data_IF_630628529640
#
_entry.id   IF_630628529640
#
_cell.length_a   1.000
_cell.length_b   1.000
_cell.length_c   1.000
_cell.angle_alpha   90.00
_cell.angle_beta   90.00
_cell.angle_gamma   90.00
#
_symmetry.space_group_name_H-M   'P 1'
#
loop_
_entity.id
_entity.type
_entity.pdbx_description
1 polymer ?
#
# COMPACT_ATOMS: atom_id res chain seq x y z
N UNK A 1 -17.86 24.98 -38.98
CA UNK A 1 -18.26 25.40 -37.60
C UNK A 1 -17.20 24.43 -36.71
N UNK A 2 -16.00 24.72 -36.12
CA UNK A 2 -15.12 24.42 -35.23
C UNK A 2 -15.24 24.73 -34.24
N UNK A 3 -16.20 24.35 -33.10
CA UNK A 3 -16.29 24.48 -31.92
C UNK A 3 -15.25 23.47 -30.87
N UNK A 4 -14.37 23.97 -30.82
CA UNK A 4 -13.64 22.67 -30.19
C UNK A 4 -13.32 23.29 -28.70
N UNK A 5 -13.97 22.12 -28.09
CA UNK A 5 -14.12 21.86 -27.22
C UNK A 5 -13.59 22.23 -25.83
N UNK A 6 -13.64 23.20 -25.14
CA UNK A 6 -12.21 23.67 -24.49
C UNK A 6 -12.65 22.91 -22.90
N UNK A 7 -11.71 21.73 -22.89
CA UNK A 7 -11.28 20.60 -22.05
C UNK A 7 -10.84 21.86 -20.71
N UNK A 8 -11.98 21.34 -19.68
CA UNK A 8 -12.22 22.04 -18.13
C UNK A 8 -10.62 21.30 -17.85
N UNK A 9 -9.87 22.12 -17.34
CA UNK A 9 -8.26 21.63 -16.69
C UNK A 9 -8.27 20.33 -15.83
N UNK A 10 -8.21 19.54 -16.36
CA UNK A 10 -8.39 18.09 -15.68
C UNK A 10 -8.27 18.13 -14.12
N UNK A 11 -9.01 17.60 -13.11
CA UNK A 11 -9.50 17.41 -11.72
C UNK A 11 -7.89 16.96 -11.47
N UNK A 12 -6.81 17.62 -10.45
CA UNK A 12 -5.71 17.16 -10.25
C UNK A 12 -5.97 15.55 -9.76
N UNK A 13 -5.91 15.00 -11.08
CA UNK A 13 -6.48 13.39 -10.89
C UNK A 13 -5.28 12.48 -10.28
N UNK A 14 -6.08 12.36 -8.99
CA UNK A 14 -4.81 11.25 -7.72
C UNK A 14 -4.27 10.69 -8.70
N UNK A 15 -3.13 10.46 -8.99
CA UNK A 15 -2.00 9.35 -9.75
C UNK A 15 -1.20 8.73 -8.91
N UNK A 16 -0.97 7.19 -8.61
CA UNK A 16 -0.19 6.64 -8.23
C UNK A 16 1.20 7.29 -8.38
N UNK A 17 1.99 7.17 -9.53
CA UNK A 17 2.78 8.13 -10.12
C UNK A 17 3.26 9.49 -9.19
N UNK A 18 2.03 10.58 -9.26
CA UNK A 18 3.03 11.63 -8.50
C UNK A 18 2.52 11.28 -7.04
N UNK A 19 1.90 10.13 -6.26
CA UNK A 19 1.86 10.04 -5.01
C UNK A 19 2.74 9.45 -4.81
N UNK A 20 3.93 7.97 -5.45
CA UNK A 20 5.09 7.38 -5.21
C UNK A 20 5.89 8.50 -5.22
N UNK A 21 6.18 9.77 -6.14
CA UNK A 21 7.05 10.44 -6.10
C UNK A 21 7.03 11.74 -4.24
N UNK A 22 5.60 12.23 -4.43
CA UNK A 22 5.12 12.79 -3.02
C UNK A 22 6.04 12.24 -1.81
N UNK A 23 5.66 10.37 -2.01
CA UNK A 23 6.13 9.98 -0.90
C UNK A 23 7.71 9.36 -0.67
N UNK A 24 8.43 9.16 -1.88
CA UNK A 24 9.66 9.54 -2.04
C UNK A 24 10.77 10.46 -1.21
N UNK A 25 9.97 11.45 -2.22
CA UNK A 25 10.85 13.08 -2.27
C UNK A 25 10.48 13.88 -0.90
N UNK A 26 9.45 13.80 -0.10
CA UNK A 26 8.65 14.59 1.14
C UNK A 26 8.53 13.74 2.22
N UNK A 27 8.75 14.54 3.31
CA UNK A 27 8.66 14.10 4.58
C UNK A 27 7.49 13.00 4.51
N UNK A 28 7.23 12.26 5.59
CA UNK A 28 5.87 11.55 6.25
C UNK A 28 4.73 12.96 6.11
N UNK A 29 5.12 14.29 7.17
CA UNK A 29 4.60 14.73 7.43
C UNK A 29 3.47 15.43 6.41
N UNK A 30 4.33 15.67 5.46
CA UNK A 30 3.54 16.14 3.87
C UNK A 30 2.94 15.31 2.29
N UNK A 31 4.07 13.98 2.95
CA UNK A 31 2.77 13.20 1.67
C UNK A 31 2.06 12.66 2.06
N UNK A 32 1.76 12.38 3.35
CA UNK A 32 0.51 11.96 4.35
C UNK A 32 -0.93 12.82 4.02
N UNK A 33 -0.65 13.78 4.52
CA UNK A 33 -1.62 14.88 4.34
C UNK A 33 -1.80 15.26 2.73
N UNK A 34 -0.78 15.26 1.48
CA UNK A 34 -1.17 14.95 0.41
C UNK A 34 -1.88 13.85 -0.01
N UNK A 35 -2.08 12.73 0.43
CA UNK A 35 -2.08 11.63 0.10
C UNK A 35 -3.68 12.16 0.72
N UNK A 36 -4.02 11.92 1.59
CA UNK A 36 -5.50 12.29 1.87
C UNK A 36 -6.51 12.98 1.20
N UNK A 37 -5.42 14.69 0.99
CA UNK A 37 -6.37 15.61 -0.05
C UNK A 37 -6.49 15.66 -1.30
N UNK A 38 -5.48 14.74 -2.07
CA UNK A 38 -5.85 14.31 -3.38
C UNK A 38 -6.12 13.27 -3.41
N UNK A 39 -6.52 12.07 -2.83
CA UNK A 39 -6.73 10.79 -3.03
C UNK A 39 -8.41 10.59 -3.40
N UNK A 40 -8.58 9.96 -4.80
CA UNK A 40 -9.81 9.58 -4.74
C UNK A 40 -10.47 8.69 -5.03
N UNK A 41 -11.49 8.24 -3.83
CA UNK A 41 -12.19 7.03 -3.73
C UNK A 41 -13.12 6.45 -4.35
N UNK A 42 -13.36 7.11 -5.63
CA UNK A 42 -14.42 6.52 -6.90
C UNK A 42 -12.92 5.60 -7.79
N UNK A 43 -12.03 6.16 -8.06
CA UNK A 43 -10.84 5.63 -8.87
C UNK A 43 -9.72 5.46 -8.03
N UNK A 44 -9.42 5.14 -6.98
CA UNK A 44 -8.81 4.28 -6.13
C UNK A 44 -9.51 3.65 -4.98
N UNK A 45 -8.89 2.87 -4.20
CA UNK A 45 -8.95 2.02 -2.99
C UNK A 45 -8.48 1.66 -2.55
N UNK A 46 -8.37 1.67 -0.83
CA UNK A 46 -7.44 1.32 -0.25
C UNK A 46 -7.57 -0.52 0.63
N UNK A 47 -7.02 -1.22 0.68
CA UNK A 47 -7.04 -2.24 1.03
C UNK A 47 -5.76 -2.71 2.60
N UNK A 48 -6.24 -3.03 3.86
CA UNK A 48 -5.07 -3.83 4.42
C UNK A 48 -4.68 -5.53 4.20
N UNK A 49 -3.72 -5.40 3.83
CA UNK A 49 -3.38 -6.70 3.91
C UNK A 49 -2.71 -7.44 5.22
N UNK A 50 -3.05 -8.82 5.78
CA UNK A 50 -2.53 -9.44 6.62
C UNK A 50 -2.33 -10.84 6.27
N UNK A 51 -0.90 -11.33 6.53
CA UNK A 51 -0.55 -12.46 6.39
C UNK A 51 -1.44 -13.27 7.18
N UNK A 52 -2.25 -14.77 6.29
CA UNK A 52 -2.71 -15.49 7.18
C UNK A 52 -2.28 -16.32 7.86
N UNK A 53 -0.86 -17.04 7.28
CA UNK A 53 -0.69 -18.50 7.57
C UNK A 53 0.70 -17.97 8.37
N UNK A 54 1.04 -19.00 9.68
CA UNK A 54 2.06 -18.92 10.81
C UNK A 54 3.67 -18.74 9.59
N UNK A 55 4.50 -17.63 9.80
CA UNK A 55 5.53 -18.16 8.94
C UNK A 55 6.30 -18.58 9.42
N UNK A 56 7.05 -19.84 9.04
CA UNK A 56 7.64 -20.86 9.53
C UNK A 56 9.43 -20.29 9.36
N UNK A 57 9.79 -19.56 8.84
CA UNK A 57 10.77 -18.75 8.82
C UNK A 57 11.62 -18.42 10.21
N UNK A 58 12.93 -18.73 10.12
CA UNK A 58 13.60 -18.93 11.15
C UNK A 58 13.96 -17.09 11.81
N UNK A 59 14.32 -16.74 11.01
CA UNK A 59 14.93 -14.76 10.95
C UNK A 59 13.97 -13.97 10.09
N UNK A 60 13.65 -12.58 10.90
CA UNK A 60 12.81 -11.10 10.10
C UNK A 60 13.52 -10.99 8.80
N UNK A 61 14.64 -11.73 8.07
CA UNK A 61 15.06 -11.01 6.73
C UNK A 61 14.66 -11.90 6.24
N UNK A 62 14.65 -13.27 6.10
CA UNK A 62 13.90 -14.08 5.31
C UNK A 62 12.30 -13.84 4.84
N UNK A 63 11.91 -13.70 6.10
CA UNK A 63 10.44 -13.30 5.66
C UNK A 63 10.49 -12.11 4.80
N UNK A 64 11.76 -11.16 5.29
CA UNK A 64 11.63 -9.70 4.30
C UNK A 64 11.99 -9.99 3.03
N UNK A 65 12.56 -11.08 2.39
CA UNK A 65 13.18 -12.08 1.38
C UNK A 65 11.79 -12.57 0.76
N UNK A 66 10.94 -13.12 1.23
CA UNK A 66 9.47 -13.59 0.85
C UNK A 66 8.51 -12.83 0.06
N UNK A 67 8.59 -11.58 1.47
CA UNK A 67 7.99 -10.31 0.23
C UNK A 67 8.32 -9.80 -0.51
N UNK A 68 10.19 -9.62 -0.70
CA UNK A 68 10.53 -9.22 -1.51
C UNK A 68 10.22 -9.94 -3.07
N UNK A 69 10.13 -11.25 -2.91
CA UNK A 69 9.82 -12.19 -4.03
C UNK A 69 8.56 -12.10 -4.52
N UNK A 70 7.65 -11.78 -3.53
CA UNK A 70 6.10 -11.45 -4.17
C UNK A 70 6.35 -9.91 -4.64
N UNK A 71 7.15 -9.16 -4.46
CA UNK A 71 6.86 -7.62 -5.10
C UNK A 71 7.50 -7.76 -6.78
N UNK A 72 8.40 -8.96 -6.45
CA UNK A 72 9.25 -8.81 -8.09
C UNK A 72 7.93 -9.76 -9.01
N UNK A 73 6.86 -10.57 -7.95
CA UNK A 73 5.96 -11.31 -9.19
C UNK A 73 4.64 -9.80 -9.43
N UNK A 74 4.43 -9.04 -8.86
CA UNK A 74 3.46 -8.40 -8.74
C UNK A 74 4.07 -6.93 -9.37
N UNK A 75 5.66 -6.59 -9.45
CA UNK A 75 5.95 -5.69 -10.79
C UNK A 75 5.40 -5.22 -11.69
N UNK A 76 4.94 -6.50 -12.85
CA UNK A 76 3.91 -5.43 -13.85
C UNK A 76 2.40 -4.88 -13.48
N UNK A 77 2.52 -4.97 -12.34
CA UNK A 77 1.27 -4.13 -11.73
C UNK A 77 1.54 -2.85 -10.89
N UNK A 78 2.98 -2.38 -10.82
CA UNK A 78 3.75 -1.47 -10.33
C UNK A 78 2.86 0.00 -10.92
N UNK A 79 2.47 0.37 -12.13
CA UNK A 79 1.88 1.16 -12.57
C UNK A 79 0.36 1.61 -11.62
N UNK A 80 -0.20 0.85 -11.32
CA UNK A 80 -1.65 0.83 -11.03
C UNK A 80 -1.96 0.09 -8.76
N UNK A 81 -0.66 -0.15 -8.46
CA UNK A 81 -0.46 -0.62 -7.56
C UNK A 81 0.52 -0.20 -6.52
N UNK A 82 0.35 0.44 -5.43
CA UNK A 82 1.45 1.07 -4.13
C UNK A 82 1.02 0.05 -2.99
N UNK A 83 2.09 -0.38 -2.22
CA UNK A 83 2.02 -1.48 -1.12
C UNK A 83 3.17 -0.55 -0.45
N UNK A 84 2.64 -0.30 1.16
CA UNK A 84 3.43 -0.54 2.21
C UNK A 84 3.62 -1.41 3.31
N UNK A 85 4.30 -2.11 3.58
CA UNK A 85 4.46 -3.67 3.85
C UNK A 85 5.09 -3.54 5.14
N UNK A 86 4.51 -3.84 6.04
CA UNK A 86 5.57 -3.95 7.54
C UNK A 86 5.08 -5.50 7.88
N UNK A 87 6.79 -5.71 8.23
CA UNK A 87 7.50 -7.00 8.81
C UNK A 87 7.60 -7.19 10.65
N UNK A 88 6.52 -7.54 11.53
CA UNK A 88 6.68 -7.23 12.81
C UNK A 88 6.94 -8.46 13.56
N UNK A 89 8.18 -8.58 14.66
CA UNK A 89 8.51 -9.60 15.26
C UNK A 89 10.08 -9.13 14.77
N UNK A 90 10.69 -9.27 16.10
CA UNK A 90 12.37 -9.66 16.31
C UNK A 90 12.53 -11.54 16.17
N UNK A 91 11.67 -11.92 16.61
CA UNK A 91 11.47 -13.43 17.00
C UNK A 91 10.09 -13.81 16.74
N UNK A 92 10.27 -15.01 16.63
CA UNK A 92 9.17 -15.41 16.31
C UNK A 92 7.81 -16.07 17.45
N UNK A 93 6.64 -15.38 16.94
CA UNK A 93 5.55 -15.28 15.61
C UNK A 93 6.09 -14.09 15.25
N UNK A 94 6.66 -14.62 13.44
CA UNK A 94 6.52 -12.80 12.83
C UNK A 94 5.09 -12.79 12.03
N UNK A 95 5.11 -11.46 11.90
CA UNK A 95 3.13 -11.11 11.67
C UNK A 95 3.64 -10.10 9.87
N UNK A 96 3.39 -10.65 8.85
CA UNK A 96 3.71 -10.08 7.96
C UNK A 96 2.24 -8.60 7.98
N UNK A 97 1.86 -7.40 7.71
CA UNK A 97 0.87 -6.78 7.89
C UNK A 97 1.19 -5.44 6.69
N UNK A 98 0.02 -5.03 5.81
CA UNK A 98 0.22 -3.97 4.99
C UNK A 98 -0.47 -3.03 4.48
N UNK A 99 -0.20 -1.61 4.08
CA UNK A 99 -1.38 -1.09 3.56
C UNK A 99 -0.92 -0.99 1.83
N UNK A 100 -1.73 -1.90 1.31
CA UNK A 100 -2.26 -1.47 -0.72
C UNK A 100 -3.03 -0.33 -0.62
N UNK A 101 -2.59 0.40 -1.78
CA UNK A 101 -3.58 1.55 -2.69
C UNK A 101 -3.68 0.71 -4.27
N UNK A 102 -4.67 0.56 -4.56
CA UNK A 102 -4.62 0.21 -6.45
C UNK A 102 -5.28 1.32 -6.54
N UNK A 103 -5.25 1.47 -7.92
CA UNK A 103 -6.39 1.91 -9.00
C UNK A 103 -7.36 1.18 -8.95
N UNK A 104 -8.19 1.95 -9.46
CA UNK A 104 -9.93 1.20 -9.07
C UNK A 104 -10.57 1.29 -8.36
N UNK A 105 -11.75 1.27 -8.53
CA UNK A 105 -12.91 1.26 -6.85
C UNK A 105 -12.96 0.23 -6.28
N UNK A 106 -12.00 -1.06 -6.62
CA UNK A 106 -11.74 -2.43 -6.04
C UNK A 106 -10.30 -2.96 -6.30
N UNK A 107 -9.85 -3.77 -5.95
CA UNK A 107 -8.31 -4.28 -6.08
C UNK A 107 -8.54 -5.00 -7.78
N UNK A 108 -7.80 -5.04 -8.61
CA UNK A 108 -7.88 -5.34 -9.76
C UNK A 108 -7.93 -6.82 -10.11
N UNK A 109 -8.77 -7.77 -10.92
CA UNK A 109 -8.73 -8.95 -10.71
C UNK A 109 -7.49 -9.74 -11.08
N UNK A 110 -6.47 -8.80 -12.17
CA UNK A 110 -5.58 -9.43 -12.21
C UNK A 110 -4.71 -9.62 -11.08
N UNK A 111 -4.60 -8.73 -9.63
CA UNK A 111 -3.93 -9.72 -8.29
C UNK A 111 -4.02 -10.88 -8.03
N UNK A 112 -5.60 -11.46 -8.34
CA UNK A 112 -6.15 -12.82 -8.34
C UNK A 112 -5.28 -14.03 -8.76
N UNK A 113 -4.69 -13.63 -9.93
CA UNK A 113 -3.64 -14.61 -10.97
C UNK A 113 -2.50 -14.61 -9.74
N UNK A 114 -1.73 -13.86 -8.85
CA UNK A 114 -0.92 -14.03 -7.66
C UNK A 114 -1.31 -14.95 -6.87
N UNK A 115 -0.84 -16.11 -6.62
CA UNK A 115 -1.42 -16.94 -5.63
C UNK A 115 -0.76 -16.44 -4.06
N UNK A 116 0.45 -15.85 -4.33
CA UNK A 116 0.51 -14.61 -3.15
C UNK A 116 -0.22 -13.96 -2.42
N UNK A 117 -1.25 -13.40 -3.49
CA UNK A 117 -2.10 -12.47 -2.72
C UNK A 117 -3.19 -13.56 -1.97
N UNK A 118 -3.77 -14.72 -2.24
CA UNK A 118 -4.77 -15.61 -1.80
C UNK A 118 -4.13 -15.94 -0.16
N UNK A 119 -2.89 -16.02 -0.49
CA UNK A 119 -2.19 -15.60 1.26
C UNK A 119 -2.09 -14.81 2.55
N UNK A 120 -2.43 -13.87 2.19
CA UNK A 120 -2.58 -12.66 2.59
C UNK A 120 -4.35 -12.11 2.82
N UNK A 121 -5.52 -12.11 4.08
CA UNK A 121 -6.06 -11.56 4.08
C UNK A 121 -6.33 -9.55 4.03
N UNK A 122 -7.45 -9.44 2.75
CA UNK A 122 -7.25 -8.00 2.51
C UNK A 122 -8.53 -7.57 2.90
N UNK A 123 -8.59 -6.45 3.99
CA UNK A 123 -9.75 -5.72 4.50
C UNK A 123 -9.65 -4.57 3.25
N UNK A 124 -10.59 -4.16 2.52
CA UNK A 124 -11.38 -2.72 2.24
C UNK A 124 -10.84 -2.27 3.41
N UNK A 125 -10.09 -0.77 3.77
CA UNK A 125 -10.01 0.43 4.82
C UNK A 125 -11.10 1.63 4.01
N UNK A 126 -11.36 2.35 5.12
CA UNK A 126 -11.95 3.70 5.16
C UNK A 126 -11.19 4.62 4.97
N UNK A 127 -11.20 5.47 4.42
CA UNK A 127 -10.26 6.91 4.47
C UNK A 127 -10.26 7.56 5.31
N UNK A 128 -11.82 7.97 5.96
CA UNK A 128 -12.08 8.67 7.33
C UNK A 128 -11.88 7.66 8.18
N UNK A 129 -12.50 6.54 8.57
CA UNK A 129 -12.92 5.53 9.55
C UNK A 129 -10.90 4.96 10.34
N UNK A 130 -10.27 4.47 8.73
CA UNK A 130 -9.26 4.12 9.48
C UNK A 130 -8.09 5.08 8.60
N UNK A 131 -8.46 6.05 8.90
CA UNK A 131 -7.15 7.06 8.35
C UNK A 131 -5.82 7.00 9.51
N UNK A 132 -6.16 6.61 10.78
CA UNK A 132 -4.99 6.83 11.19
C UNK A 132 -4.13 5.37 10.62
N UNK A 133 -4.43 4.26 10.65
CA UNK A 133 -3.64 2.75 10.32
C UNK A 133 -3.25 3.69 9.03
N UNK A 134 -3.71 3.78 8.04
CA UNK A 134 -3.30 4.29 6.65
C UNK A 134 -1.58 5.17 6.84
N UNK A 135 -2.02 5.79 7.82
CA UNK A 135 -1.26 6.83 8.04
C UNK A 135 -0.05 6.28 8.88
N UNK A 136 -0.14 5.27 9.90
CA UNK A 136 1.09 4.61 10.95
C UNK A 136 1.49 3.84 9.87
N UNK A 137 1.21 3.21 8.69
CA UNK A 137 1.32 2.14 7.80
C UNK A 137 1.75 2.76 6.75
N UNK A 138 1.77 3.88 6.07
CA UNK A 138 2.57 4.84 5.49
C UNK A 138 3.76 5.42 5.81
N UNK A 139 3.45 6.26 6.83
CA UNK A 139 4.72 6.71 7.31
C UNK A 139 5.50 5.74 7.98
N UNK A 140 5.51 4.58 8.75
CA UNK A 140 5.96 3.57 9.35
C UNK A 140 6.15 3.99 10.70
N UNK A 141 5.26 4.63 10.78
CA UNK A 141 5.72 5.72 12.76
C UNK A 141 4.61 4.99 12.92
N UNK A 142 4.20 4.53 14.40
CA UNK A 142 3.01 4.37 15.00
C UNK A 142 3.37 3.57 16.21
N UNK A 143 2.37 3.36 16.89
CA UNK A 143 2.56 2.31 17.97
C UNK A 143 2.58 1.05 17.70
N UNK A 144 1.59 1.00 16.72
CA UNK A 144 1.58 -1.19 16.11
C UNK A 144 1.26 -1.33 17.43
N UNK A 145 0.41 -1.45 17.92
CA UNK A 145 0.32 -2.03 19.77
C UNK A 145 1.38 -2.07 20.27
N UNK A 146 2.45 -1.46 20.60
CA UNK A 146 3.80 -1.42 21.57
C UNK A 146 4.80 -2.35 20.59
N UNK A 147 4.46 -2.78 19.10
CA UNK A 147 5.57 -3.31 18.70
C UNK A 147 6.24 -2.67 17.82
N UNK A 148 8.07 -2.28 18.09
CA UNK A 148 8.48 -1.46 18.22
C UNK A 148 9.98 -1.82 17.07
N UNK A 149 9.78 -3.13 16.79
CA UNK A 149 10.62 -3.97 16.25
C UNK A 149 9.84 -4.85 14.59
N UNK A 150 10.47 -3.64 13.63
CA UNK A 150 9.34 -3.77 12.55
C UNK A 150 10.56 -3.68 11.14
N UNK A 151 10.49 -4.69 10.18
CA UNK A 151 11.16 -4.51 9.24
C UNK A 151 10.21 -3.75 8.15
N UNK A 152 9.95 -2.95 7.34
CA UNK A 152 9.26 -2.09 6.36
C UNK A 152 9.96 -1.97 4.78
N UNK A 153 8.98 -2.47 3.85
CA UNK A 153 9.02 -2.98 2.55
C UNK A 153 7.92 -2.04 1.93
N UNK A 154 8.40 -1.43 0.56
CA UNK A 154 7.60 -0.31 -0.07
C UNK A 154 7.55 -0.84 -1.56
N UNK A 155 6.24 -1.43 -2.11
CA UNK A 155 6.12 -2.06 -3.38
C UNK A 155 5.60 -0.27 -3.94
N UNK A 156 6.47 0.16 -4.90
CA UNK A 156 6.28 1.36 -5.78
C UNK A 156 6.99 1.13 -7.37
#
# INVERSE_FOLDING_TARGET
MAAEGEAAPAPIVFNLDSWKRTYSNEEVSVSIPWFFDNFDAKEYCVYFSKYKFELSQPMQFMVSNLVGGMFQRLERFNKIAFGSVLIFGNEKPFQIEGVWVFKGTEMPKELNDCDDVELYDWKKLDLVADKALITEYLAWEGDFGGRKDFDGKVFK
#
